data_IF_059246730206
#
_entry.id   IF_059246730206
#
_cell.length_a   1.000
_cell.length_b   1.000
_cell.length_c   1.000
_cell.angle_alpha   90.00
_cell.angle_beta   90.00
_cell.angle_gamma   90.00
#
_symmetry.space_group_name_H-M   'P 1'
#
loop_
_entity.id
_entity.type
_entity.pdbx_description
1 polymer ?
#
# COMPACT_ATOMS: atom_id res chain seq x y z
N UNK A 1 38.61 29.29 48.14
CA UNK A 1 39.20 31.11 48.54
C UNK A 1 38.78 32.29 47.60
N UNK A 2 38.86 33.22 47.48
CA UNK A 2 38.63 34.14 46.78
C UNK A 2 39.30 34.06 45.79
N UNK A 3 38.98 34.55 44.33
CA UNK A 3 39.97 34.71 43.09
C UNK A 3 41.26 35.29 44.09
N UNK A 4 42.36 34.47 42.95
CA UNK A 4 43.41 35.07 43.29
C UNK A 4 44.14 35.47 42.03
N UNK A 5 44.12 36.89 41.68
CA UNK A 5 44.51 37.31 40.18
C UNK A 5 46.95 37.39 39.91
N UNK A 6 47.42 37.15 41.42
CA UNK A 6 48.19 36.17 41.08
C UNK A 6 49.09 34.86 40.66
N UNK A 7 48.00 34.36 40.26
CA UNK A 7 47.81 32.78 39.99
C UNK A 7 46.84 32.70 38.42
N UNK A 8 46.95 34.37 38.00
CA UNK A 8 46.39 34.37 36.65
C UNK A 8 47.67 34.66 35.77
N UNK A 9 48.03 34.07 34.86
CA UNK A 9 49.43 34.33 34.03
C UNK A 9 48.91 34.56 32.38
N UNK A 10 49.43 35.28 31.32
CA UNK A 10 49.61 35.44 30.31
C UNK A 10 50.54 34.08 29.55
N UNK A 11 50.12 33.14 29.16
CA UNK A 11 50.85 32.42 28.25
C UNK A 11 51.11 32.61 27.61
N UNK A 12 50.35 33.39 25.99
CA UNK A 12 50.88 33.98 24.84
C UNK A 12 49.74 34.91 24.95
N UNK A 13 50.12 36.13 24.07
CA UNK A 13 49.76 37.23 23.81
C UNK A 13 49.40 37.51 22.22
N UNK A 14 48.55 37.07 21.67
CA UNK A 14 48.51 37.03 19.87
C UNK A 14 47.67 38.58 19.63
N UNK A 15 47.82 38.78 18.48
CA UNK A 15 46.88 40.13 18.08
C UNK A 15 45.18 39.79 17.90
N UNK A 16 44.62 38.47 18.10
CA UNK A 16 43.46 38.54 17.50
C UNK A 16 42.50 37.67 19.15
N UNK A 17 43.90 36.82 20.23
CA UNK A 17 43.58 36.38 21.16
C UNK A 17 44.67 36.44 22.61
N UNK A 18 44.40 36.12 23.75
CA UNK A 18 45.20 35.43 24.56
C UNK A 18 45.13 34.53 25.28
N UNK A 19 45.84 33.83 25.06
CA UNK A 19 46.07 32.04 26.20
C UNK A 19 46.20 32.50 27.54
N UNK A 20 45.71 32.44 28.52
CA UNK A 20 45.96 32.52 29.99
C UNK A 20 46.45 31.20 30.29
N UNK A 21 46.77 31.00 31.35
CA UNK A 21 46.93 30.22 32.65
C UNK A 21 46.23 30.75 33.79
N UNK A 22 45.47 29.80 34.61
CA UNK A 22 44.83 30.21 35.56
C UNK A 22 44.93 28.68 36.85
N UNK A 23 45.68 29.05 38.09
CA UNK A 23 45.31 27.82 39.01
C UNK A 23 45.49 28.13 40.20
N UNK A 24 44.34 27.34 40.75
CA UNK A 24 43.20 27.68 42.38
C UNK A 24 43.43 26.18 42.89
N UNK A 25 43.24 25.93 43.91
CA UNK A 25 42.42 24.92 45.19
C UNK A 25 41.18 24.90 44.82
N UNK A 26 40.70 26.05 44.50
CA UNK A 26 39.03 25.88 44.16
C UNK A 26 38.87 24.77 42.90
N UNK A 27 37.73 23.94 43.30
CA UNK A 27 37.24 23.45 42.47
C UNK A 27 36.82 23.84 41.17
N UNK A 28 36.76 23.01 39.46
CA UNK A 28 35.66 23.65 38.83
C UNK A 28 34.97 24.13 38.70
N UNK A 29 33.82 23.53 39.36
CA UNK A 29 32.84 24.08 39.22
C UNK A 29 32.38 25.30 40.07
N UNK A 30 33.11 25.38 41.19
CA UNK A 30 33.38 26.92 41.58
C UNK A 30 33.96 28.01 40.87
N UNK A 31 35.01 27.80 39.84
CA UNK A 31 35.37 28.53 39.40
C UNK A 31 35.00 28.93 38.12
N UNK A 32 34.21 28.14 37.38
CA UNK A 32 33.05 28.44 36.43
C UNK A 32 31.82 29.05 36.69
N UNK A 33 32.00 29.35 37.95
CA UNK A 33 30.43 29.87 38.22
C UNK A 33 30.67 31.51 38.17
N UNK A 34 29.42 32.15 37.86
CA UNK A 34 29.69 32.97 37.50
C UNK A 34 30.13 34.53 38.01
N UNK A 35 31.21 35.43 37.67
CA UNK A 35 31.34 36.67 38.44
C UNK A 35 32.68 35.89 39.29
N UNK A 36 32.68 34.64 39.43
CA UNK A 36 34.64 34.51 39.87
C UNK A 36 35.46 34.88 39.03
N UNK A 37 35.73 35.35 38.16
CA UNK A 37 36.78 37.11 37.39
C UNK A 37 36.57 38.14 37.32
N UNK A 38 35.18 38.47 38.21
CA UNK A 38 35.39 39.99 37.97
C UNK A 38 35.86 41.20 38.32
N UNK A 39 37.03 40.47 39.26
CA UNK A 39 38.61 41.42 39.08
C UNK A 39 39.33 41.86 38.42
N UNK A 40 39.69 40.60 37.12
CA UNK A 40 40.14 41.11 36.26
C UNK A 40 39.48 40.73 34.84
N UNK A 41 38.18 41.23 34.69
CA UNK A 41 36.87 41.44 33.80
C UNK A 41 37.52 42.32 32.54
N UNK A 42 38.13 43.67 33.04
CA UNK A 42 38.66 44.19 31.79
C UNK A 42 40.16 43.65 31.29
N UNK A 43 40.53 42.56 31.34
CA UNK A 43 41.68 41.60 30.99
C UNK A 43 41.54 40.45 29.91
N UNK A 44 40.36 39.70 30.56
CA UNK A 44 39.60 38.61 29.95
C UNK A 44 38.79 39.24 28.62
N UNK A 45 38.78 39.17 27.59
CA UNK A 45 38.52 39.78 26.36
C UNK A 45 37.30 37.94 25.83
N UNK A 46 36.61 38.73 25.26
CA UNK A 46 35.96 37.39 23.82
C UNK A 46 36.56 36.74 23.56
N UNK A 47 37.01 35.54 23.01
CA UNK A 47 38.02 34.99 22.29
C UNK A 47 39.32 33.97 22.74
N UNK A 48 39.46 34.69 23.64
CA UNK A 48 40.67 34.31 24.92
C UNK A 48 40.31 32.72 25.06
N UNK A 49 41.25 32.54 25.36
CA UNK A 49 41.53 30.82 25.76
C UNK A 49 41.92 30.75 26.68
N UNK A 50 41.80 29.62 28.10
CA UNK A 50 41.85 29.71 28.87
C UNK A 50 42.70 28.31 29.48
N UNK A 51 43.66 28.20 29.55
CA UNK A 51 44.58 26.79 30.45
C UNK A 51 44.18 27.05 31.85
N UNK A 52 42.72 26.17 32.81
CA UNK A 52 42.78 26.09 34.05
C UNK A 52 43.03 24.58 34.56
N UNK A 53 43.66 25.23 35.96
CA UNK A 53 44.19 23.61 36.58
C UNK A 53 43.57 24.22 38.22
N UNK A 54 42.48 23.30 38.09
CA UNK A 54 41.66 22.94 39.05
C UNK A 54 41.88 22.12 40.25
N UNK A 55 41.27 21.97 41.20
CA UNK A 55 41.80 20.69 42.27
C UNK A 55 41.46 19.42 41.77
N UNK A 56 40.49 19.57 41.00
CA UNK A 56 39.60 18.37 40.61
C UNK A 56 39.66 18.52 39.12
N UNK A 57 40.04 18.93 38.51
CA UNK A 57 40.00 19.06 36.93
C UNK A 57 41.21 19.98 36.19
N UNK A 58 41.42 19.50 35.18
CA UNK A 58 42.33 20.17 34.07
C UNK A 58 41.88 20.69 32.87
N UNK A 59 41.47 21.81 32.65
CA UNK A 59 40.50 22.04 31.13
C UNK A 59 41.29 23.09 30.42
N UNK A 60 40.90 23.21 28.89
CA UNK A 60 40.76 24.28 28.24
C UNK A 60 39.78 25.11 27.75
N UNK A 61 39.47 26.18 28.14
CA UNK A 61 37.91 26.69 28.28
C UNK A 61 38.00 28.30 27.66
N UNK A 62 36.72 28.44 26.94
CA UNK A 62 36.98 29.55 26.01
C UNK A 62 36.44 30.77 26.76
N UNK A 63 37.04 32.17 26.62
CA UNK A 63 36.47 33.38 27.70
C UNK A 63 35.71 33.67 26.59
N UNK A 64 34.17 33.81 27.00
CA UNK A 64 33.00 34.01 26.49
C UNK A 64 32.37 36.05 26.42
N UNK A 65 31.51 36.28 26.21
CA UNK A 65 31.34 37.71 26.66
C UNK A 65 31.24 38.01 28.15
N UNK A 66 31.89 38.87 28.57
CA UNK A 66 32.12 39.00 29.96
C UNK A 66 33.32 38.10 30.83
N UNK A 67 32.89 38.05 32.20
CA UNK A 67 34.52 37.08 32.67
C UNK A 67 33.83 35.91 32.82
N UNK A 68 33.05 35.78 32.07
CA UNK A 68 32.58 34.30 31.90
C UNK A 68 33.15 33.08 31.23
N UNK A 69 33.32 31.92 32.05
CA UNK A 69 34.32 31.03 30.82
C UNK A 69 33.12 30.04 30.41
N UNK A 70 33.44 29.53 29.39
CA UNK A 70 32.43 28.59 28.44
C UNK A 70 32.43 27.29 28.68
N UNK A 71 32.13 26.08 27.99
CA UNK A 71 32.10 25.03 27.80
C UNK A 71 33.37 24.66 27.22
N UNK A 72 34.05 24.12 27.85
CA UNK A 72 35.90 23.81 27.45
C UNK A 72 35.61 22.07 27.10
N UNK A 73 36.65 22.03 26.60
CA UNK A 73 37.36 20.33 27.33
C UNK A 73 38.35 20.34 28.01
N UNK A 74 37.74 19.18 28.79
CA UNK A 74 38.27 18.69 29.85
C UNK A 74 39.48 17.45 29.31
N UNK A 75 40.52 17.99 30.12
CA UNK A 75 41.93 17.34 29.57
C UNK A 75 42.11 15.99 30.44
N UNK A 76 41.77 15.62 31.94
CA UNK A 76 41.62 15.08 32.65
C UNK A 76 40.14 14.29 32.98
N UNK A 77 39.14 14.20 32.28
CA UNK A 77 38.20 13.87 32.17
C UNK A 77 38.28 12.62 31.88
N UNK A 78 37.54 10.84 32.62
CA UNK A 78 37.32 9.48 33.11
C UNK A 78 37.30 9.52 31.50
N UNK A 79 38.38 9.00 30.76
CA UNK A 79 38.76 8.85 29.39
C UNK A 79 37.61 7.40 28.78
N UNK A 80 36.11 7.71 28.34
CA UNK A 80 35.48 7.12 27.66
C UNK A 80 36.04 6.06 26.53
N UNK A 81 35.62 4.50 26.05
CA UNK A 81 36.32 3.95 24.60
C UNK A 81 36.28 4.87 24.35
N UNK A 82 37.08 4.50 22.95
CA UNK A 82 37.10 5.39 21.64
C UNK A 82 35.97 5.01 21.13
N UNK A 83 35.02 5.61 20.66
CA UNK A 83 33.91 4.89 19.63
C UNK A 83 34.39 5.08 18.01
N UNK A 84 34.66 4.16 17.43
CA UNK A 84 34.53 3.60 16.21
C UNK A 84 33.59 3.76 15.26
N UNK A 85 32.96 5.02 14.51
CA UNK A 85 31.94 5.25 13.71
C UNK A 85 32.45 4.71 12.22
N UNK A 86 31.42 3.21 11.57
CA UNK A 86 31.73 2.16 10.51
C UNK A 86 30.02 3.06 9.84
N UNK A 87 30.44 3.50 8.30
CA UNK A 87 29.33 3.73 7.89
C UNK A 87 29.48 2.85 6.28
N UNK A 88 28.57 1.96 5.89
CA UNK A 88 28.27 1.20 5.02
C UNK A 88 27.23 2.08 4.06
N UNK A 89 27.02 2.04 2.59
CA UNK A 89 25.96 2.18 1.88
C UNK A 89 26.04 0.95 1.21
N UNK A 90 24.34 -0.07 1.06
CA UNK A 90 24.39 -1.10 0.35
C UNK A 90 22.94 0.02 -0.54
N UNK A 91 22.91 -1.33 -1.87
CA UNK A 91 21.77 -0.76 -2.50
C UNK A 91 21.37 -1.77 -2.74
N UNK A 92 19.47 -2.38 -2.46
CA UNK A 92 19.16 -3.35 -3.34
C UNK A 92 18.45 -2.73 -4.29
N UNK A 93 17.94 -3.13 -5.61
CA UNK A 93 17.43 -3.80 -6.69
C UNK A 93 16.15 -4.77 -6.66
N UNK A 94 15.47 -4.31 -6.90
CA UNK A 94 13.83 -5.28 -6.78
C UNK A 94 13.22 -5.49 -8.19
N UNK A 95 13.54 -6.54 -9.29
CA UNK A 95 13.25 -6.84 -10.66
C UNK A 95 11.63 -7.40 -10.29
N UNK A 96 10.37 -6.93 -11.10
CA UNK A 96 9.37 -8.03 -11.10
C UNK A 96 9.47 -7.91 -12.68
N UNK A 97 8.90 -9.59 -12.80
CA UNK A 97 8.50 -9.69 -14.44
C UNK A 97 7.32 -10.31 -14.23
N UNK A 98 6.17 -9.67 -15.40
CA UNK A 98 5.23 -9.98 -15.28
C UNK A 98 4.98 -10.34 -17.44
N UNK A 99 4.02 -11.92 -16.96
CA UNK A 99 3.92 -12.08 -18.52
C UNK A 99 2.23 -11.80 -18.39
N UNK A 100 1.50 -11.42 -19.92
CA UNK A 100 0.38 -11.48 -20.37
C UNK A 100 -0.06 -12.80 -20.97
N UNK A 101 -1.64 -13.20 -19.79
CA UNK A 101 -2.15 -14.51 -20.48
C UNK A 101 -3.13 -14.23 -21.36
N UNK A 102 -3.23 -14.74 -22.07
CA UNK A 102 -4.64 -14.56 -23.28
C UNK A 102 -5.28 -15.38 -22.76
N UNK A 103 -6.80 -14.89 -22.56
CA UNK A 103 -8.02 -16.08 -21.87
C UNK A 103 -9.30 -15.31 -22.36
N UNK A 104 -9.39 -16.22 -23.04
CA UNK A 104 -11.09 -16.07 -24.30
C UNK A 104 -11.92 -17.26 -24.25
N UNK A 105 -13.48 -16.75 -24.15
CA UNK A 105 -14.66 -17.21 -24.11
C UNK A 105 -15.32 -17.27 -25.01
N UNK A 106 -15.64 -18.46 -25.72
CA UNK A 106 -16.59 -17.93 -27.28
C UNK A 106 -18.39 -19.16 -26.84
N UNK A 107 -18.90 -18.23 -26.67
CA UNK A 107 -20.55 -19.24 -26.77
C UNK A 107 -20.80 -19.45 -27.82
N UNK A 108 -20.74 -20.65 -27.54
CA UNK A 108 -21.52 -21.51 -29.18
C UNK A 108 -22.77 -20.52 -29.62
N UNK A 109 -23.15 -21.11 -30.95
CA UNK A 109 -24.55 -20.37 -31.38
C UNK A 109 -25.75 -21.72 -30.76
N UNK A 110 -26.86 -21.22 -30.38
CA UNK A 110 -28.04 -22.12 -30.10
C UNK A 110 -29.15 -21.35 -30.96
N UNK A 111 -30.17 -21.85 -30.89
CA UNK A 111 -31.66 -21.97 -31.70
C UNK A 111 -32.61 -20.26 -30.58
N UNK A 112 -32.60 -19.71 -31.65
CA UNK A 112 -33.19 -17.85 -30.66
C UNK A 112 -34.92 -18.34 -30.22
N UNK A 113 -35.83 -19.28 -30.98
CA UNK A 113 -37.03 -20.01 -30.89
C UNK A 113 -36.92 -20.90 -29.91
N UNK A 114 -37.09 -21.00 -28.80
CA UNK A 114 -37.17 -22.07 -27.79
C UNK A 114 -38.81 -22.38 -27.06
N UNK A 115 -38.78 -23.63 -27.39
CA UNK A 115 -40.10 -23.82 -26.62
C UNK A 115 -40.32 -24.37 -25.42
N UNK A 116 -41.12 -23.47 -24.75
CA UNK A 116 -41.35 -24.01 -23.46
C UNK A 116 -41.78 -25.62 -22.74
N UNK A 117 -40.94 -25.71 -21.84
CA UNK A 117 -41.53 -27.51 -21.39
C UNK A 117 -40.30 -28.25 -21.57
N UNK A 118 -39.00 -27.41 -22.48
CA UNK A 118 -38.29 -28.26 -23.20
C UNK A 118 -36.61 -27.65 -22.29
N UNK A 119 -35.38 -28.44 -22.65
CA UNK A 119 -34.11 -27.99 -22.30
C UNK A 119 -33.45 -26.96 -23.43
N UNK A 120 -32.25 -26.29 -22.83
CA UNK A 120 -31.43 -25.06 -23.28
C UNK A 120 -30.32 -25.45 -23.16
N UNK A 121 -29.72 -26.58 -24.41
CA UNK A 121 -28.26 -27.21 -24.62
C UNK A 121 -27.23 -25.48 -25.00
N UNK A 122 -25.99 -25.75 -23.86
CA UNK A 122 -25.47 -24.46 -24.42
C UNK A 122 -24.29 -24.79 -24.04
N UNK A 123 -23.03 -24.97 -24.72
CA UNK A 123 -22.02 -24.60 -25.06
C UNK A 123 -20.49 -23.90 -24.72
N UNK A 124 -19.74 -23.12 -24.64
CA UNK A 124 -18.62 -22.70 -24.61
C UNK A 124 -17.23 -23.45 -24.85
N UNK A 125 -16.33 -22.80 -26.34
CA UNK A 125 -15.23 -22.88 -26.34
C UNK A 125 -14.41 -21.76 -25.74
N UNK A 126 -13.14 -22.21 -24.99
CA UNK A 126 -12.51 -21.63 -23.70
C UNK A 126 -11.04 -21.97 -24.57
N UNK A 127 -10.56 -20.37 -24.71
CA UNK A 127 -8.55 -20.41 -25.01
C UNK A 127 -7.97 -19.92 -23.58
N UNK A 128 -7.00 -20.47 -23.11
CA UNK A 128 -5.89 -20.07 -22.22
C UNK A 128 -6.33 -20.56 -20.23
N UNK A 129 -6.02 -20.15 -19.76
CA UNK A 129 -6.14 -21.13 -18.70
C UNK A 129 -7.14 -20.86 -17.53
N UNK A 130 -8.41 -20.80 -18.23
CA UNK A 130 -9.70 -20.59 -17.45
C UNK A 130 -9.77 -22.70 -16.90
N UNK A 131 -10.21 -22.63 -15.82
CA UNK A 131 -10.10 -24.20 -15.57
C UNK A 131 -11.83 -24.23 -15.03
N UNK A 132 -12.88 -23.28 -14.82
CA UNK A 132 -14.27 -23.19 -14.83
C UNK A 132 -14.92 -22.35 -14.90
N UNK A 133 -15.89 -22.02 -15.95
CA UNK A 133 -16.78 -21.18 -16.21
C UNK A 133 -18.32 -21.49 -15.31
N UNK A 134 -18.73 -20.12 -15.65
CA UNK A 134 -20.45 -20.45 -14.62
C UNK A 134 -21.30 -19.66 -15.60
N UNK A 135 -22.29 -21.07 -16.35
CA UNK A 135 -23.72 -20.61 -17.64
C UNK A 135 -24.70 -19.90 -15.93
N UNK A 136 -25.57 -18.76 -16.93
CA UNK A 136 -26.40 -18.48 -16.32
C UNK A 136 -27.57 -18.25 -17.36
N UNK A 137 -28.73 -18.16 -17.07
CA UNK A 137 -30.19 -18.39 -17.82
C UNK A 137 -30.63 -16.48 -16.92
N UNK A 138 -31.06 -15.39 -17.87
CA UNK A 138 -31.01 -14.25 -17.90
C UNK A 138 -32.54 -13.66 -18.49
N UNK A 139 -33.18 -12.81 -17.24
CA UNK A 139 -34.88 -12.23 -18.26
C UNK A 139 -34.14 -11.14 -18.68
N UNK A 140 -35.10 -10.37 -19.40
CA UNK A 140 -35.32 -9.63 -20.41
C UNK A 140 -35.17 -8.18 -19.50
N UNK A 141 -34.60 -8.19 -18.18
CA UNK A 141 -34.22 -7.28 -17.02
C UNK A 141 -33.21 -7.13 -17.10
N UNK A 142 -32.42 -8.49 -17.32
CA UNK A 142 -31.39 -8.91 -16.52
C UNK A 142 -30.53 -9.72 -15.87
N UNK A 143 -31.79 -10.00 -15.19
CA UNK A 143 -32.25 -10.80 -13.36
C UNK A 143 -31.52 -12.06 -13.76
N UNK A 144 -30.65 -13.09 -12.89
CA UNK A 144 -30.44 -14.32 -13.05
C UNK A 144 -31.47 -14.91 -12.69
N UNK A 145 -32.12 -16.04 -13.84
CA UNK A 145 -32.75 -17.46 -12.86
C UNK A 145 -31.83 -18.12 -12.96
N UNK A 146 -32.31 -18.54 -11.67
CA UNK A 146 -31.53 -19.89 -11.49
C UNK A 146 -32.14 -21.44 -12.31
N UNK A 147 -31.68 -22.31 -12.31
CA UNK A 147 -30.40 -22.33 -11.36
C UNK A 147 -29.10 -21.81 -11.90
N UNK A 148 -27.75 -21.43 -11.41
CA UNK A 148 -26.47 -21.22 -12.06
C UNK A 148 -25.87 -22.84 -12.35
N UNK A 149 -24.94 -22.65 -13.38
CA UNK A 149 -24.20 -24.06 -13.64
C UNK A 149 -22.71 -23.32 -13.27
N UNK A 150 -21.71 -24.10 -12.59
CA UNK A 150 -19.90 -24.36 -12.85
C UNK A 150 -19.92 -25.35 -13.01
N UNK A 151 -19.22 -25.21 -14.32
CA UNK A 151 -18.86 -26.47 -14.94
C UNK A 151 -17.28 -26.02 -15.28
N UNK A 152 -16.56 -27.44 -15.12
CA UNK A 152 -15.31 -27.76 -15.54
C UNK A 152 -14.29 -27.41 -17.32
N UNK A 153 -13.75 -26.67 -17.55
CA UNK A 153 -13.44 -26.57 -18.59
C UNK A 153 -12.46 -27.89 -19.38
N UNK A 154 -12.99 -28.74 -20.06
CA UNK A 154 -12.19 -30.07 -20.61
C UNK A 154 -11.68 -30.13 -21.90
N UNK A 155 -10.86 -30.31 -21.80
CA UNK A 155 -10.51 -29.88 -23.60
C UNK A 155 -10.74 -28.62 -24.18
N UNK A 156 -10.76 -27.38 -23.68
CA UNK A 156 -11.14 -26.39 -24.06
C UNK A 156 -12.04 -26.23 -24.48
N UNK A 157 -12.94 -27.00 -23.63
CA UNK A 157 -14.80 -26.88 -24.17
C UNK A 157 -15.51 -26.93 -22.50
N UNK A 158 -16.56 -26.37 -22.15
CA UNK A 158 -17.42 -26.78 -21.06
C UNK A 158 -19.39 -26.53 -21.81
N UNK A 159 -20.16 -27.45 -21.06
CA UNK A 159 -21.66 -27.16 -21.84
C UNK A 159 -22.32 -27.39 -20.24
N UNK A 160 -23.50 -26.99 -20.70
CA UNK A 160 -24.31 -27.00 -19.68
C UNK A 160 -26.19 -27.39 -20.04
N UNK A 161 -26.99 -27.31 -19.23
CA UNK A 161 -28.46 -27.54 -19.95
C UNK A 161 -29.01 -26.73 -18.97
N UNK A 162 -30.11 -25.86 -19.57
CA UNK A 162 -30.76 -25.21 -18.39
C UNK A 162 -32.73 -25.76 -18.35
N UNK A 163 -33.41 -25.28 -17.64
CA UNK A 163 -34.85 -25.75 -18.04
C UNK A 163 -35.42 -24.49 -18.67
N UNK A 164 -36.29 -24.56 -20.12
CA UNK A 164 -36.87 -23.08 -20.66
C UNK A 164 -37.61 -22.50 -19.33
N UNK A 165 -37.18 -21.05 -19.35
CA UNK A 165 -38.11 -20.64 -18.00
C UNK A 165 -39.60 -20.34 -18.69
N UNK A 166 -40.78 -19.28 -17.80
CA UNK A 166 -41.46 -19.07 -18.55
C UNK A 166 -41.87 -18.42 -19.98
N UNK A 167 -42.89 -18.82 -20.42
CA UNK A 167 -42.99 -17.45 -21.83
C UNK A 167 -42.74 -15.87 -21.89
N UNK A 168 -41.94 -16.00 -23.11
CA UNK A 168 -41.78 -14.77 -22.61
C UNK A 168 -40.61 -14.17 -23.85
N UNK A 169 -39.66 -12.92 -23.42
CA UNK A 169 -39.19 -12.36 -24.76
C UNK A 169 -37.59 -11.95 -24.16
N UNK A 170 -36.46 -11.94 -24.53
CA UNK A 170 -35.40 -11.07 -24.07
C UNK A 170 -34.94 -12.00 -23.42
N UNK A 171 -34.48 -12.86 -23.00
CA UNK A 171 -33.87 -13.85 -22.53
C UNK A 171 -32.27 -14.42 -23.16
N UNK A 172 -31.60 -14.17 -22.05
CA UNK A 172 -29.87 -14.58 -22.29
C UNK A 172 -29.50 -15.40 -21.79
N UNK A 173 -28.35 -15.87 -22.21
CA UNK A 173 -27.28 -16.83 -21.83
C UNK A 173 -25.89 -16.47 -21.60
N UNK A 174 -25.55 -16.52 -20.53
CA UNK A 174 -24.22 -15.71 -20.08
C UNK A 174 -23.29 -17.00 -19.52
N UNK A 175 -21.94 -16.74 -20.11
CA UNK A 175 -21.21 -17.46 -19.66
C UNK A 175 -19.84 -16.28 -18.92
N UNK A 176 -19.14 -16.93 -17.88
CA UNK A 176 -17.96 -16.38 -17.26
C UNK A 176 -16.80 -16.87 -16.78
N UNK A 177 -15.62 -16.86 -17.04
CA UNK A 177 -14.97 -17.49 -15.59
C UNK A 177 -15.51 -17.36 -14.30
N UNK A 178 -15.21 -18.59 -13.77
CA UNK A 178 -15.99 -18.23 -12.36
C UNK A 178 -14.20 -17.98 -11.67
N UNK A 179 -13.37 -17.41 -11.96
CA UNK A 179 -12.23 -16.95 -10.68
C UNK A 179 -12.36 -15.50 -11.39
N UNK A 180 -13.02 -14.82 -12.35
CA UNK A 180 -12.83 -13.31 -12.98
C UNK A 180 -13.85 -13.34 -13.84
N UNK A 181 -15.21 -12.85 -13.10
CA UNK A 181 -16.02 -12.09 -13.36
C UNK A 181 -16.77 -11.49 -14.65
N UNK A 182 -15.21 -11.13 -14.71
CA UNK A 182 -15.27 -9.54 -15.95
C UNK A 182 -15.07 -10.20 -17.02
N UNK A 183 -14.67 -11.60 -17.34
CA UNK A 183 -13.88 -12.40 -18.44
C UNK A 183 -15.49 -13.03 -18.63
N UNK A 184 -16.30 -12.23 -19.58
CA UNK A 184 -17.27 -12.99 -19.91
C UNK A 184 -18.04 -12.88 -21.01
N UNK A 185 -19.37 -13.52 -21.63
CA UNK A 185 -19.82 -13.39 -22.81
C UNK A 185 -21.36 -13.89 -22.47
N UNK A 186 -21.90 -12.53 -23.00
CA UNK A 186 -23.67 -13.04 -23.16
C UNK A 186 -23.96 -13.13 -24.92
N UNK A 187 -24.96 -14.13 -24.60
CA UNK A 187 -25.55 -14.41 -26.30
C UNK A 187 -26.58 -13.02 -26.02
N UNK A 188 -26.83 -13.18 -27.53
CA UNK A 188 -28.01 -12.23 -28.07
C UNK A 188 -29.28 -12.54 -27.75
N UNK A 189 -30.00 -11.97 -27.62
CA UNK A 189 -31.67 -12.10 -26.62
C UNK A 189 -32.36 -13.30 -27.66
N UNK A 190 -33.21 -14.20 -27.03
CA UNK A 190 -33.81 -15.10 -27.46
C UNK A 190 -35.57 -14.87 -27.06
N UNK A 191 -36.08 -16.35 -27.76
CA UNK A 191 -37.38 -15.83 -26.97
C UNK A 191 -38.36 -17.28 -26.57
N UNK A 192 -38.93 -17.33 -25.54
CA UNK A 192 -39.31 -18.63 -25.12
C UNK A 192 -41.12 -18.48 -25.65
N UNK A 193 -41.37 -19.64 -26.53
CA UNK A 193 -43.00 -19.71 -26.96
C UNK A 193 -43.41 -20.91 -26.53
N UNK A 194 -44.75 -21.20 -26.81
CA UNK A 194 -45.66 -22.11 -26.32
C UNK A 194 -45.83 -22.98 -27.60
N UNK A 195 -45.22 -24.30 -27.32
CA UNK A 195 -45.57 -25.74 -28.19
C UNK A 195 -46.62 -25.56 -28.95
N UNK A 196 -46.57 -24.74 -30.42
CA UNK A 196 -47.31 -24.53 -31.52
C UNK A 196 -47.76 -25.90 -31.74
N UNK A 197 -47.42 -27.24 -31.27
CA UNK A 197 -48.01 -28.83 -31.73
C UNK A 197 -49.26 -28.87 -31.25
N UNK A 198 -49.39 -28.27 -30.12
CA UNK A 198 -50.66 -28.30 -28.59
C UNK A 198 -51.73 -27.46 -29.29
N UNK A 199 -51.48 -26.76 -30.28
CA UNK A 199 -52.86 -25.96 -30.37
C UNK A 199 -53.60 -26.76 -31.38
N UNK A 200 -54.79 -26.98 -31.11
CA UNK A 200 -56.05 -27.27 -31.49
C UNK A 200 -56.76 -25.64 -32.19
N UNK A 201 -56.62 -25.92 -33.74
CA UNK A 201 -57.67 -25.24 -34.16
C UNK A 201 -59.34 -25.88 -34.94
N UNK A 202 -60.28 -24.64 -34.09
CA UNK A 202 -61.19 -24.75 -34.48
C UNK A 202 -61.75 -24.13 -35.04
N UNK A 203 -62.70 -24.73 -35.85
CA UNK A 203 -63.63 -23.98 -37.55
C UNK A 203 -63.79 -22.40 -37.30
N UNK A 204 -63.53 -21.75 -35.98
CA UNK A 204 -63.96 -20.48 -36.02
C UNK A 204 -63.01 -19.16 -35.93
N UNK A 205 -61.89 -19.70 -36.19
CA UNK A 205 -60.67 -18.58 -36.19
C UNK A 205 -60.56 -18.81 -34.87
N UNK A 206 -60.52 -19.41 -33.74
CA UNK A 206 -60.04 -19.16 -32.37
C UNK A 206 -58.74 -20.60 -32.49
N UNK A 207 -57.84 -20.14 -31.65
CA UNK A 207 -56.62 -21.21 -31.28
C UNK A 207 -56.68 -21.30 -29.82
N UNK A 208 -56.82 -22.76 -29.67
CA UNK A 208 -57.04 -23.15 -28.13
C UNK A 208 -55.81 -24.06 -27.74
N UNK A 209 -55.54 -23.89 -26.88
CA UNK A 209 -54.14 -25.35 -26.16
C UNK A 209 -54.78 -26.19 -26.17
N UNK A 210 -54.06 -27.54 -26.06
CA UNK A 210 -54.37 -28.54 -25.85
C UNK A 210 -55.18 -28.62 -24.40
N UNK A 211 -55.28 -28.15 -23.69
CA UNK A 211 -55.92 -27.79 -22.44
C UNK A 211 -57.67 -26.81 -22.14
N UNK A 212 -57.38 -26.90 -23.36
CA UNK A 212 -58.90 -25.84 -23.67
C UNK A 212 -59.04 -24.26 -23.68
N UNK A 213 -57.94 -23.67 -22.74
CA UNK A 213 -57.55 -22.28 -22.86
C UNK A 213 -57.15 -21.74 -23.88
N UNK A 214 -58.08 -20.82 -24.64
CA UNK A 214 -58.10 -19.52 -25.74
C UNK A 214 -56.92 -19.04 -25.76
N UNK A 215 -55.78 -19.24 -26.59
CA UNK A 215 -54.78 -18.02 -26.63
C UNK A 215 -55.21 -16.98 -27.08
N UNK A 216 -54.72 -15.94 -25.88
CA UNK A 216 -54.77 -14.68 -26.53
C UNK A 216 -53.84 -14.06 -27.49
N UNK A 217 -54.11 -13.63 -28.63
CA UNK A 217 -53.48 -12.41 -29.66
C UNK A 217 -53.14 -11.29 -29.07
#
# INVERSE_FOLDING_TARGET
MPFSSANLVALIQGSTFTLWQYRTADSRALVTAAGYFAAVAGSLRAGDLMVLQTSDSMALLPVRSGPTLGTGVTLDGAVGPINTARSVAQRFGIGQAAAAVVRTIILAPFAAGIVAGTSIPVSATVLGPVSQVVFSLRDGSGAILPPVQVVPVVGGGASASFPTPAIGTGYRIRVEDAADPALGVLSPSFNVGPDLKLILTEGDGRLLSEAGSVLRQ
#
